data_IF_535638015004
#
_entry.id   IF_535638015004
#
_cell.length_a   1.000
_cell.length_b   1.000
_cell.length_c   1.000
_cell.angle_alpha   90.00
_cell.angle_beta   90.00
_cell.angle_gamma   90.00
#
_symmetry.space_group_name_H-M   'P 1'
#
loop_
_entity.id
_entity.type
_entity.pdbx_description
1 polymer ?
#
# COMPACT_ATOMS: atom_id res chain seq x y z
N UNK A 1 4.64 -30.41 -0.82
CA UNK A 1 5.74 -30.35 -1.41
C UNK A 1 5.55 -28.71 -0.53
N UNK A 2 6.82 -29.36 0.48
CA UNK A 2 7.19 -27.99 1.24
C UNK A 2 7.19 -26.75 1.21
N UNK A 3 6.27 -26.26 1.56
CA UNK A 3 6.95 -24.35 1.35
C UNK A 3 7.44 -23.82 1.96
N UNK A 4 8.78 -23.66 1.10
CA UNK A 4 9.93 -22.64 1.88
C UNK A 4 9.51 -21.86 2.79
N UNK A 5 9.12 -21.86 3.49
CA UNK A 5 9.26 -20.33 4.31
C UNK A 5 10.96 -19.70 3.94
N UNK A 6 11.00 -18.46 2.51
CA UNK A 6 11.67 -17.80 2.84
C UNK A 6 11.50 -16.65 4.08
N UNK A 7 12.85 -17.15 4.87
CA UNK A 7 13.13 -16.30 5.85
C UNK A 7 13.11 -14.47 6.01
N UNK A 8 11.66 -13.87 5.39
CA UNK A 8 11.57 -12.58 5.57
C UNK A 8 12.25 -11.57 6.51
N UNK A 9 13.61 -11.08 5.98
CA UNK A 9 13.76 -10.46 7.17
C UNK A 9 12.92 -9.10 6.99
N UNK A 10 12.45 -9.18 8.50
CA UNK A 10 11.97 -7.82 9.06
C UNK A 10 12.72 -6.69 9.24
N UNK A 11 12.14 -5.80 8.34
CA UNK A 11 12.50 -4.50 8.39
C UNK A 11 12.34 -3.64 9.76
N UNK A 12 13.06 -3.95 11.15
CA UNK A 12 12.71 -2.44 12.15
C UNK A 12 12.94 -1.13 12.17
N UNK A 13 12.06 -0.44 11.65
CA UNK A 13 12.07 0.86 11.34
C UNK A 13 11.92 1.43 12.50
N UNK A 14 12.43 2.68 13.54
CA UNK A 14 12.23 3.16 14.68
C UNK A 14 11.19 4.37 14.36
N UNK A 15 11.10 4.59 15.25
CA UNK A 15 9.38 5.65 15.55
C UNK A 15 10.52 7.42 15.11
N UNK A 16 9.64 7.70 14.15
CA UNK A 16 9.60 9.31 14.05
C UNK A 16 10.57 9.30 12.51
N UNK A 17 11.10 8.16 11.74
CA UNK A 17 11.53 7.37 10.85
C UNK A 17 10.88 7.56 10.00
N UNK A 18 11.27 7.54 8.60
CA UNK A 18 10.92 7.21 7.11
C UNK A 18 10.34 5.34 7.28
N UNK A 19 9.15 5.27 6.61
CA UNK A 19 8.89 3.62 6.38
C UNK A 19 9.67 3.08 4.98
N UNK A 20 10.49 2.32 5.39
CA UNK A 20 11.30 1.77 4.58
C UNK A 20 10.09 1.04 3.52
N UNK A 21 10.82 0.68 1.59
CA UNK A 21 9.75 0.43 1.11
C UNK A 21 9.74 -1.47 1.27
N UNK A 22 10.76 -2.13 1.69
CA UNK A 22 10.96 -3.11 1.77
C UNK A 22 9.71 -3.74 2.92
N UNK A 23 10.20 -3.22 3.85
CA UNK A 23 8.82 -3.25 5.00
C UNK A 23 7.59 -3.57 4.54
N UNK A 24 7.12 -2.78 3.46
CA UNK A 24 5.75 -2.45 2.97
C UNK A 24 5.46 -3.40 1.65
N UNK A 25 6.88 -3.79 1.27
CA UNK A 25 6.93 -5.08 -0.02
C UNK A 25 6.96 -6.46 0.37
N UNK A 26 7.25 -6.57 1.88
CA UNK A 26 7.35 -7.92 2.55
C UNK A 26 5.92 -8.05 3.38
N UNK A 27 4.92 -7.09 3.73
CA UNK A 27 4.02 -7.10 4.12
C UNK A 27 3.08 -7.77 2.82
N UNK A 28 3.28 -7.29 1.63
CA UNK A 28 2.73 -7.37 0.76
C UNK A 28 2.89 -9.19 0.19
N UNK A 29 4.13 -9.04 0.30
CA UNK A 29 4.50 -10.88 0.15
C UNK A 29 3.33 -11.33 0.87
N UNK A 30 3.64 -11.86 2.29
CA UNK A 30 2.73 -12.12 3.30
C UNK A 30 1.52 -12.33 2.84
N UNK A 31 0.61 -11.14 2.56
CA UNK A 31 -0.29 -10.84 2.23
C UNK A 31 -1.00 -11.83 0.39
N UNK A 32 0.17 -11.87 -0.04
CA UNK A 32 -0.27 -12.45 -1.31
C UNK A 32 0.55 -13.97 -1.18
N UNK A 33 0.71 -14.65 -0.54
CA UNK A 33 0.88 -15.97 0.47
C UNK A 33 -0.62 -16.08 0.87
N UNK A 34 -0.98 -15.71 1.59
CA UNK A 34 -2.79 -15.75 2.19
C UNK A 34 -4.07 -15.85 1.48
N UNK A 35 -4.60 -17.01 1.97
CA UNK A 35 -5.79 -17.14 0.85
C UNK A 35 -7.15 -16.16 1.91
N UNK A 36 -6.68 -16.58 3.05
CA UNK A 36 -8.18 -16.20 4.11
C UNK A 36 -7.96 -14.11 4.00
N UNK A 37 -8.85 -13.89 3.51
CA UNK A 37 -9.53 -12.31 3.40
C UNK A 37 -9.44 -11.85 4.72
N UNK A 38 -10.02 -12.47 5.45
CA UNK A 38 -9.53 -11.72 7.30
C UNK A 38 -8.15 -11.73 7.55
N UNK A 39 -7.56 -12.46 7.56
CA UNK A 39 -5.67 -12.25 7.59
C UNK A 39 -5.42 -11.47 6.77
N UNK A 40 -5.66 -11.47 5.59
CA UNK A 40 -5.11 -10.16 4.64
C UNK A 40 -5.68 -8.82 5.41
N UNK A 41 -6.61 -8.92 6.12
CA UNK A 41 -7.01 -7.53 6.60
C UNK A 41 -6.50 -7.28 7.84
N UNK A 42 -5.78 -8.24 8.01
CA UNK A 42 -5.57 -8.36 9.91
C UNK A 42 -4.21 -7.44 9.93
N UNK A 43 -3.27 -8.47 8.67
CA UNK A 43 -1.83 -7.96 8.46
C UNK A 43 -1.83 -6.81 8.04
N UNK A 44 -2.36 -6.60 7.22
CA UNK A 44 -2.83 -4.79 6.68
C UNK A 44 -2.91 -3.46 7.81
N UNK A 45 -4.07 -4.40 8.78
CA UNK A 45 -4.21 -3.53 9.25
C UNK A 45 -3.14 -3.43 10.70
N UNK A 46 -2.26 -4.42 11.12
CA UNK A 46 -1.19 -4.28 11.97
C UNK A 46 -0.17 -3.34 11.37
N UNK A 47 -0.32 -3.87 9.51
CA UNK A 47 0.82 -2.58 9.42
C UNK A 47 0.39 -1.39 9.17
N UNK A 48 -0.82 -0.43 9.20
CA UNK A 48 -0.80 0.41 8.96
C UNK A 48 -1.25 1.38 10.74
N UNK A 49 -1.33 0.48 11.50
CA UNK A 49 -1.78 1.22 12.88
C UNK A 49 -0.17 1.31 13.44
N UNK A 50 1.04 0.20 12.75
CA UNK A 50 2.64 0.67 13.28
C UNK A 50 2.78 1.93 12.26
N UNK A 51 2.22 2.05 11.10
CA UNK A 51 2.71 3.32 10.59
C UNK A 51 2.13 4.68 11.65
N UNK A 52 0.98 4.45 11.51
CA UNK A 52 0.10 5.53 12.40
C UNK A 52 1.16 5.52 13.72
N UNK A 53 1.31 5.11 14.42
CA UNK A 53 2.42 5.03 15.54
C UNK A 53 3.96 5.75 15.78
N UNK A 54 4.11 5.46 14.50
CA UNK A 54 5.78 5.88 14.30
C UNK A 54 5.92 6.74 12.79
N UNK A 55 5.29 6.62 12.08
CA UNK A 55 5.38 7.97 10.71
C UNK A 55 4.55 8.02 10.07
N UNK A 56 3.47 8.82 10.73
CA UNK A 56 2.00 9.20 10.25
C UNK A 56 2.07 9.51 8.72
N UNK A 57 3.08 10.79 8.41
CA UNK A 57 3.09 11.38 7.60
C UNK A 57 3.62 10.59 6.32
N UNK A 58 3.95 9.12 6.28
CA UNK A 58 4.09 7.97 5.09
C UNK A 58 2.99 7.13 4.77
N UNK A 59 1.51 7.46 5.94
CA UNK A 59 0.78 6.48 5.86
C UNK A 59 -0.07 6.61 4.48
N UNK A 60 -0.21 8.15 3.68
CA UNK A 60 -1.02 8.25 2.81
C UNK A 60 -0.08 7.75 1.23
N UNK A 61 0.70 7.72 1.50
CA UNK A 61 1.88 6.81 0.40
C UNK A 61 1.37 5.55 0.70
N UNK A 62 1.67 4.88 1.76
CA UNK A 62 1.71 3.51 1.77
C UNK A 62 -0.31 2.75 1.27
N UNK A 63 -0.96 4.07 1.52
CA UNK A 63 -2.33 3.30 1.55
C UNK A 63 -2.31 3.56 -0.39
N UNK A 64 -1.81 4.53 -0.58
CA UNK A 64 -1.92 4.32 -2.40
C UNK A 64 -1.01 3.64 -2.94
N UNK A 65 0.18 3.06 -2.45
CA UNK A 65 1.28 2.23 -3.39
C UNK A 65 0.14 0.57 -3.19
N UNK A 66 -0.69 0.47 -1.85
CA UNK A 66 -1.40 -0.96 -1.71
C UNK A 66 -2.71 -1.03 -2.49
N UNK A 67 -3.33 0.30 -3.31
CA UNK A 67 -4.66 0.35 -4.17
C UNK A 67 -3.84 0.36 -5.24
N UNK A 68 -2.45 0.49 -5.72
CA UNK A 68 -1.59 1.04 -6.58
C UNK A 68 -2.27 2.28 -7.60
N UNK A 69 -2.76 3.65 -6.56
CA UNK A 69 -2.87 4.26 -7.61
C UNK A 69 -2.11 5.57 -6.76
N UNK A 70 -1.48 6.93 -8.25
CA UNK A 70 -1.38 8.02 -7.61
C UNK A 70 -1.87 8.95 -7.02
N UNK A 71 -3.11 8.80 -7.07
CA UNK A 71 -4.12 10.00 -6.08
C UNK A 71 -5.18 9.58 -6.80
N UNK A 72 -6.04 10.44 -6.28
CA UNK A 72 -7.98 10.15 -6.78
C UNK A 72 -8.21 9.98 -8.00
N UNK A 73 -8.79 9.60 -8.53
CA UNK A 73 -9.08 8.45 -10.15
C UNK A 73 -9.39 9.75 -10.96
N UNK A 74 -10.14 10.17 -10.52
CA UNK A 74 -10.81 12.01 -11.35
C UNK A 74 -9.78 12.63 -11.47
N UNK A 75 -8.14 12.68 -10.87
CA UNK A 75 -7.22 13.90 -11.45
C UNK A 75 -6.43 12.87 -12.66
N UNK A 76 -6.63 11.55 -13.16
CA UNK A 76 -5.82 11.29 -14.02
C UNK A 76 -4.73 10.52 -14.05
N UNK A 77 -4.22 10.92 -12.89
CA UNK A 77 -2.78 10.63 -13.09
C UNK A 77 -2.05 8.87 -13.15
N UNK A 78 -1.89 9.19 -14.63
CA UNK A 78 -1.39 7.17 -14.51
C UNK A 78 0.03 7.73 -15.05
N UNK A 79 0.71 6.31 -14.72
CA UNK A 79 1.52 6.17 -14.87
C UNK A 79 2.15 6.75 -16.94
N UNK A 80 1.28 6.06 -17.48
CA UNK A 80 1.30 5.89 -19.00
C UNK A 80 2.82 4.97 -19.59
N UNK A 81 3.03 3.76 -19.13
CA UNK A 81 4.15 3.33 -19.74
C UNK A 81 3.86 2.13 -20.00
N UNK A 82 4.15 1.76 -21.52
CA UNK A 82 3.89 0.66 -22.34
C UNK A 82 4.70 -0.52 -21.31
N UNK A 83 4.45 -1.57 -21.54
CA UNK A 83 4.74 -2.85 -20.69
C UNK A 83 6.45 -2.89 -21.39
N UNK A 84 6.42 -2.82 -22.61
CA UNK A 84 7.66 -3.03 -22.96
C UNK A 84 9.07 -2.32 -22.87
N UNK A 85 8.40 -0.93 -22.31
CA UNK A 85 9.09 0.60 -21.87
C UNK A 85 9.77 -0.39 -20.51
N UNK A 86 8.64 -1.01 -19.29
CA UNK A 86 9.00 -1.57 -18.33
C UNK A 86 10.14 -2.62 -18.69
N UNK A 87 10.19 -3.25 -19.29
CA UNK A 87 10.61 -4.80 -19.82
C UNK A 87 12.18 -4.35 -20.22
N UNK A 88 12.53 -3.36 -21.12
CA UNK A 88 13.45 -2.21 -21.57
C UNK A 88 13.92 -2.12 -20.61
N UNK A 89 13.43 -1.22 -19.40
CA UNK A 89 14.24 -0.78 -18.00
C UNK A 89 14.94 -1.81 -16.97
N UNK A 90 13.95 -3.32 -16.85
CA UNK A 90 14.10 -3.84 -16.19
C UNK A 90 15.65 -4.87 -16.93
N UNK A 91 15.74 -5.38 -18.15
CA UNK A 91 16.82 -5.14 -18.92
C UNK A 91 17.94 -4.58 -18.58
N UNK A 92 17.90 -3.53 -18.61
CA UNK A 92 18.96 -2.50 -18.45
C UNK A 92 19.35 -2.38 -16.77
N UNK A 93 18.64 -2.30 -16.00
CA UNK A 93 19.13 -2.45 -14.14
C UNK A 93 19.23 -3.78 -14.25
N UNK A 94 19.11 -5.21 -15.02
CA UNK A 94 19.93 -6.20 -14.19
C UNK A 94 20.43 -6.87 -15.30
N UNK A 95 21.12 -5.42 -15.78
CA UNK A 95 22.42 -6.50 -17.16
C UNK A 95 21.90 -7.54 -18.46
N UNK A 96 20.60 -7.65 -18.55
CA UNK A 96 20.27 -8.82 -18.83
C UNK A 96 19.45 -8.24 -20.60
N UNK A 97 19.51 -9.04 -21.27
CA UNK A 97 19.38 -8.91 -22.76
C UNK A 97 17.36 -8.81 -22.93
N UNK A 98 16.89 -7.72 -23.56
CA UNK A 98 15.66 -7.69 -23.36
C UNK A 98 14.75 -9.27 -23.95
N UNK A 99 15.86 -9.88 -24.75
CA UNK A 99 14.67 -10.88 -25.58
C UNK A 99 15.13 -12.19 -23.94
N UNK A 100 16.23 -12.27 -23.67
CA UNK A 100 16.12 -13.08 -22.37
C UNK A 100 14.77 -12.77 -21.62
N UNK A 101 14.29 -11.51 -21.33
CA UNK A 101 13.80 -11.30 -20.46
C UNK A 101 12.08 -11.49 -20.77
N UNK A 102 12.15 -11.43 -21.89
CA UNK A 102 10.91 -11.90 -23.23
C UNK A 102 10.65 -13.26 -23.08
N UNK A 103 11.85 -14.64 -23.05
CA UNK A 103 11.89 -15.87 -23.34
C UNK A 103 10.94 -15.92 -21.62
N UNK A 104 12.06 -15.30 -20.59
CA UNK A 104 11.34 -15.88 -19.40
C UNK A 104 9.75 -15.38 -19.23
N UNK A 105 8.83 -14.07 -19.41
CA UNK A 105 7.97 -13.91 -19.24
C UNK A 105 7.12 -14.59 -19.95
N UNK A 106 7.07 -15.59 -20.86
CA UNK A 106 6.69 -16.44 -21.44
C UNK A 106 6.17 -17.67 -20.55
N UNK A 107 7.95 -17.63 -19.69
CA UNK A 107 7.18 -18.85 -18.86
C UNK A 107 6.60 -18.77 -17.35
N UNK A 108 6.87 -17.67 -16.60
CA UNK A 108 6.37 -17.16 -15.73
C UNK A 108 5.56 -16.15 -15.49
N UNK A 109 5.03 -15.49 -16.66
CA UNK A 109 3.59 -14.67 -16.72
C UNK A 109 4.00 -13.07 -16.02
N UNK A 110 5.01 -13.55 -14.78
CA UNK A 110 5.03 -11.98 -14.15
C UNK A 110 6.50 -11.40 -14.30
N UNK A 111 6.84 -10.04 -14.50
CA UNK A 111 7.76 -9.53 -14.86
C UNK A 111 8.24 -8.94 -13.64
N UNK A 112 7.27 -8.84 -12.70
CA UNK A 112 7.85 -8.47 -11.28
C UNK A 112 8.41 -9.50 -10.65
N UNK A 113 8.63 -11.57 -10.61
CA UNK A 113 9.01 -12.11 -9.91
C UNK A 113 10.22 -11.88 -10.91
N UNK A 114 10.24 -11.74 -12.26
CA UNK A 114 11.34 -11.99 -13.74
C UNK A 114 12.79 -10.89 -12.62
N UNK A 115 11.98 -9.96 -12.12
CA UNK A 115 12.92 -8.50 -11.93
C UNK A 115 13.50 -9.16 -10.55
N UNK A 116 12.61 -9.21 -9.49
CA UNK A 116 13.65 -9.83 -8.29
C UNK A 116 14.19 -11.15 -8.40
N UNK A 117 14.29 -12.31 -9.16
CA UNK A 117 15.03 -12.74 -9.24
C UNK A 117 16.51 -12.76 -9.92
N UNK A 118 16.61 -11.73 -10.74
CA UNK A 118 17.31 -11.36 -11.84
C UNK A 118 18.30 -10.17 -10.82
N UNK A 119 17.85 -9.54 -9.91
CA UNK A 119 18.29 -8.58 -9.08
C UNK A 119 19.02 -9.49 -7.88
N UNK A 120 17.91 -10.71 -7.06
CA UNK A 120 19.40 -11.22 -6.55
C UNK A 120 20.36 -11.81 -6.94
N UNK A 121 20.20 -12.44 -8.10
CA UNK A 121 21.64 -13.07 -8.96
C UNK A 121 22.37 -12.21 -9.24
N UNK A 122 22.23 -10.93 -9.58
CA UNK A 122 23.20 -10.07 -9.97
C UNK A 122 24.39 -9.56 -8.62
N UNK A 123 25.36 -10.25 -8.91
CA UNK A 123 26.95 -9.91 -8.31
C UNK A 123 26.87 -8.16 -8.75
N UNK A 124 26.46 -7.22 -8.03
CA UNK A 124 26.57 -5.95 -8.01
C UNK A 124 28.11 -5.37 -7.55
N UNK A 125 28.88 -4.81 -8.86
CA UNK A 125 30.19 -4.62 -8.49
C UNK A 125 30.30 -3.52 -6.92
N UNK A 126 28.81 -3.03 -6.67
CA UNK A 126 28.59 -2.28 -5.59
C UNK A 126 28.77 -2.57 -4.49
N UNK A 127 27.95 -4.01 -4.33
CA UNK A 127 28.61 -4.34 -3.19
C UNK A 127 29.76 -4.86 -2.95
N UNK A 128 30.62 -5.31 -3.93
CA UNK A 128 32.01 -6.13 -4.10
C UNK A 128 33.14 -4.65 -3.65
N UNK A 129 32.70 -3.29 -3.99
CA UNK A 129 33.32 -1.72 -3.71
C UNK A 129 32.70 -1.67 -1.85
N UNK A 130 31.77 -2.39 -1.51
CA UNK A 130 31.43 -1.89 -0.17
C UNK A 130 30.14 -0.57 -0.59
N UNK A 131 30.24 -0.02 -1.65
CA UNK A 131 28.93 0.93 -1.48
C UNK A 131 27.64 0.47 -1.91
N UNK A 132 26.64 0.33 -0.78
CA UNK A 132 25.69 0.41 -0.81
C UNK A 132 24.15 1.27 -0.93
N UNK A 133 23.46 1.30 -2.37
CA UNK A 133 22.96 2.62 -2.08
C UNK A 133 21.38 2.48 -0.87
N UNK A 134 21.30 3.38 -0.62
CA UNK A 134 20.46 4.01 0.69
C UNK A 134 19.40 3.81 0.68
N UNK A 135 18.79 2.64 1.50
CA UNK A 135 17.37 2.12 1.14
C UNK A 135 16.47 2.93 0.93
N UNK A 136 15.41 2.34 0.10
CA UNK A 136 14.01 2.85 -0.38
C UNK A 136 13.38 2.83 0.65
N UNK A 137 12.41 4.22 0.79
CA UNK A 137 11.43 4.75 1.56
C UNK A 137 10.16 4.50 0.86
N UNK A 138 8.93 4.21 1.61
CA UNK A 138 7.46 4.21 0.98
C UNK A 138 7.40 5.42 0.25
N UNK A 139 7.75 6.96 0.72
CA UNK A 139 7.60 8.27 0.25
C UNK A 139 8.10 8.31 -1.00
N UNK A 140 9.42 8.25 -1.22
CA UNK A 140 10.55 7.95 -1.79
C UNK A 140 10.36 7.45 -3.13
N UNK A 141 9.75 6.27 -3.24
CA UNK A 141 9.53 5.72 -4.01
C UNK A 141 8.03 6.06 -5.05
N UNK A 142 6.77 6.25 -4.13
CA UNK A 142 5.95 7.17 -4.42
C UNK A 142 5.75 8.65 -5.19
N UNK A 143 6.92 9.23 -4.60
CA UNK A 143 7.03 10.48 -5.84
C UNK A 143 7.89 10.02 -6.80
N UNK A 144 8.46 9.25 -6.67
CA UNK A 144 9.19 9.13 -8.23
C UNK A 144 8.13 8.43 -8.86
N UNK A 145 7.63 7.47 -8.63
CA UNK A 145 6.20 7.32 -9.78
C UNK A 145 5.16 8.36 -9.89
N UNK A 146 4.82 8.88 -8.84
CA UNK A 146 4.43 10.84 -9.04
C UNK A 146 5.00 11.45 -9.93
N UNK A 147 6.33 11.49 -9.90
CA UNK A 147 6.73 12.30 -11.47
C UNK A 147 7.42 11.47 -12.41
N UNK A 148 7.18 10.05 -12.84
CA UNK A 148 7.13 9.58 -13.67
C UNK A 148 5.89 9.37 -14.43
N UNK A 149 4.68 9.75 -13.58
CA UNK A 149 3.56 10.00 -14.29
C UNK A 149 3.49 11.26 -15.08
N UNK A 150 4.00 12.24 -14.28
CA UNK A 150 4.00 13.95 -14.83
C UNK A 150 4.62 14.10 -15.67
N UNK A 151 5.32 13.04 -16.18
CA UNK A 151 6.81 13.34 -17.16
C UNK A 151 5.80 13.13 -19.04
N UNK A 152 5.94 14.26 -19.65
CA UNK A 152 5.28 14.05 -20.67
C UNK A 152 6.10 15.19 -21.88
N UNK A 153 6.01 14.87 -23.04
CA UNK A 153 6.80 15.23 -24.03
C UNK A 153 7.78 14.39 -25.22
N UNK A 154 8.09 14.31 -26.23
CA UNK A 154 8.86 13.34 -27.29
C UNK A 154 10.36 12.66 -26.36
N UNK A 155 11.00 13.30 -25.48
CA UNK A 155 11.68 12.70 -24.69
C UNK A 155 11.57 11.95 -23.47
N UNK A 156 9.90 12.00 -22.88
CA UNK A 156 9.85 11.59 -21.94
C UNK A 156 9.99 10.12 -21.36
N UNK A 157 10.06 9.44 -22.75
CA UNK A 157 9.86 8.23 -22.04
C UNK A 157 11.64 7.61 -21.89
N UNK A 158 12.23 7.65 -22.65
CA UNK A 158 14.08 7.34 -22.02
C UNK A 158 13.97 8.10 -20.78
N UNK A 159 13.54 9.23 -20.68
CA UNK A 159 13.77 9.75 -18.81
C UNK A 159 13.09 8.63 -18.01
N UNK A 160 11.39 8.19 -18.29
CA UNK A 160 11.03 7.33 -17.05
C UNK A 160 11.91 6.02 -17.20
N UNK A 161 12.67 5.30 -18.51
CA UNK A 161 12.91 4.37 -18.68
C UNK A 161 14.27 4.59 -17.28
N UNK A 162 15.01 5.73 -17.38
CA UNK A 162 16.22 6.20 -16.94
C UNK A 162 15.98 5.81 -15.08
N UNK A 163 14.69 6.46 -14.53
CA UNK A 163 14.00 6.61 -13.34
C UNK A 163 13.94 5.47 -13.04
N UNK A 164 13.15 4.67 -13.43
CA UNK A 164 12.66 3.11 -13.34
C UNK A 164 14.21 2.27 -12.73
N UNK A 165 14.58 2.30 -14.03
CA UNK A 165 16.48 1.57 -13.67
C UNK A 165 16.87 2.48 -12.85
N UNK A 166 16.51 3.68 -12.10
CA UNK A 166 17.64 4.03 -10.79
C UNK A 166 16.90 3.31 -9.72
N UNK A 167 15.01 3.33 -9.64
CA UNK A 167 14.47 2.95 -8.81
C UNK A 167 14.99 0.81 -8.59
N UNK A 168 14.85 0.63 -9.54
CA UNK A 168 15.08 -1.35 -9.33
C UNK A 168 16.95 -1.46 -9.31
N UNK A 169 17.60 -0.74 -9.43
CA UNK A 169 19.18 -0.87 -9.17
C UNK A 169 19.03 -0.75 -7.58
N UNK A 170 18.43 -0.08 -6.92
CA UNK A 170 18.60 0.29 -5.28
C UNK A 170 17.38 -0.26 -4.42
N UNK A 171 16.92 -1.83 -5.11
CA UNK A 171 16.00 -2.67 -4.78
C UNK A 171 16.40 -3.70 -3.93
N UNK A 172 15.72 -4.14 -2.85
CA UNK A 172 16.35 -5.35 -2.49
C UNK A 172 15.46 -6.69 -1.68
N UNK A 173 15.96 -7.70 -2.01
CA UNK A 173 14.58 -8.89 -1.82
C UNK A 173 13.50 -8.54 -2.71
N UNK A 174 11.96 -8.50 -1.82
CA UNK A 174 10.77 -8.56 -2.54
C UNK A 174 10.28 -7.03 -3.20
N UNK A 175 11.20 -5.82 -2.92
CA UNK A 175 10.94 -4.52 -3.80
C UNK A 175 10.74 -4.54 -4.74
N UNK A 176 11.57 -5.07 -5.56
CA UNK A 176 11.65 -5.12 -6.87
C UNK A 176 10.71 -5.82 -7.62
N UNK A 177 10.28 -6.65 -7.19
CA UNK A 177 8.76 -7.76 -6.97
C UNK A 177 7.37 -6.79 -7.43
N UNK A 178 7.56 -6.06 -6.34
CA UNK A 178 5.88 -5.17 -6.13
C UNK A 178 6.42 -3.73 -7.02
N UNK A 179 7.39 -3.31 -7.22
CA UNK A 179 8.00 -2.40 -7.26
C UNK A 179 7.46 -2.11 -9.22
N UNK A 180 7.65 -3.18 -9.80
CA UNK A 180 7.82 -3.52 -11.47
C UNK A 180 6.35 -3.58 -11.68
N UNK A 181 5.46 -4.88 -10.50
CA UNK A 181 3.87 -4.83 -10.50
C UNK A 181 3.36 -3.79 -10.47
N UNK A 182 4.07 -2.60 -9.71
CA UNK A 182 2.98 -1.29 -9.36
C UNK A 182 3.29 -0.80 -10.50
N UNK A 183 4.48 -0.74 -11.52
CA UNK A 183 4.47 -0.16 -12.92
C UNK A 183 3.66 -0.40 -14.09
N UNK A 184 3.43 -2.17 -13.97
CA UNK A 184 2.55 -2.37 -14.75
C UNK A 184 1.35 -2.22 -14.66
N UNK A 185 0.89 -1.69 -12.93
CA UNK A 185 -0.41 -1.52 -12.98
C UNK A 185 -1.09 -2.82 -12.39
N UNK A 186 -0.78 -4.02 -12.11
CA UNK A 186 -1.10 -4.97 -11.77
C UNK A 186 -0.39 -5.34 -10.65
N UNK A 187 -0.85 -5.48 -9.52
CA UNK A 187 -0.20 -5.31 -8.13
C UNK A 187 -0.38 -7.19 -8.03
N UNK A 188 -1.48 -8.04 -8.39
CA UNK A 188 -1.35 -9.25 -8.30
C UNK A 188 -1.37 -9.82 -6.93
N UNK A 189 -1.97 -9.37 -5.34
CA UNK A 189 -1.51 -9.64 -4.49
C UNK A 189 -3.01 -10.17 -4.06
N UNK A 190 -4.28 -9.91 -4.52
CA UNK A 190 -5.25 -10.21 -4.20
C UNK A 190 -5.96 -9.32 -2.84
N UNK A 191 -5.65 -8.15 -3.11
CA UNK A 191 -6.38 -7.10 -2.19
C UNK A 191 -6.92 -6.23 -2.82
N UNK A 192 -8.33 -6.44 -2.50
CA UNK A 192 -9.38 -5.25 -2.86
C UNK A 192 -9.20 -4.17 -2.20
N UNK A 193 -9.58 -2.73 -2.61
CA UNK A 193 -10.00 -1.24 -2.00
C UNK A 193 -10.74 -1.77 -1.07
N UNK A 194 -11.44 -2.65 -0.97
CA UNK A 194 -12.84 -2.85 0.02
C UNK A 194 -12.07 -3.61 1.49
N UNK A 195 -11.09 -4.33 1.25
CA UNK A 195 -9.90 -4.82 2.23
C UNK A 195 -8.83 -3.37 2.63
N UNK A 196 -8.81 -2.71 1.88
CA UNK A 196 -7.77 -1.36 2.52
C UNK A 196 -8.41 -0.49 3.05
N UNK A 197 -10.04 -0.35 2.76
CA UNK A 197 -10.89 0.48 3.27
C UNK A 197 -10.83 -0.22 4.71
N UNK A 198 -11.15 -1.68 5.15
CA UNK A 198 -11.58 -2.30 6.36
C UNK A 198 -10.08 -2.28 7.42
N UNK A 199 -8.91 -2.53 6.66
CA UNK A 199 -7.45 -2.60 7.36
C UNK A 199 -7.05 -1.10 8.12
N UNK A 200 -7.62 -0.09 7.34
CA UNK A 200 -7.58 1.09 7.95
C UNK A 200 -8.47 1.32 8.76
N UNK A 201 -9.62 1.46 8.32
CA UNK A 201 -10.78 1.33 9.40
C UNK A 201 -10.20 0.92 11.27
N UNK A 202 -9.83 0.18 10.88
CA UNK A 202 -8.80 -1.40 12.17
C UNK A 202 -7.80 -0.45 12.43
N UNK A 203 -6.39 -0.19 11.96
CA UNK A 203 -5.46 0.64 12.06
C UNK A 203 -5.88 1.78 13.31
N UNK A 204 -6.74 2.76 12.72
CA UNK A 204 -7.53 3.48 13.46
C UNK A 204 -8.34 3.74 14.50
N UNK A 205 -9.17 2.58 14.39
CA UNK A 205 -9.84 1.79 15.73
C UNK A 205 -8.39 1.49 16.79
N UNK A 206 -7.95 1.09 16.36
CA UNK A 206 -6.76 0.38 17.66
C UNK A 206 -6.26 1.71 18.37
N UNK A 207 -5.99 2.59 17.41
CA UNK A 207 -5.23 4.31 17.52
C UNK A 207 -6.47 4.55 19.08
N UNK A 208 -7.39 4.82 18.24
CA UNK A 208 -8.35 5.42 19.16
C UNK A 208 -8.60 4.56 20.56
N UNK A 209 -8.74 3.10 20.46
CA UNK A 209 -8.42 2.49 21.86
C UNK A 209 -7.45 3.01 22.47
N UNK A 210 -6.48 3.26 22.23
CA UNK A 210 -5.43 3.53 22.52
C UNK A 210 -5.44 4.98 23.82
N UNK A 211 -5.40 5.86 22.83
CA UNK A 211 -6.07 7.23 23.43
C UNK A 211 -7.10 7.92 24.26
N UNK A 212 -8.21 6.68 24.33
CA UNK A 212 -9.56 6.88 24.87
C UNK A 212 -8.66 6.46 26.36
N UNK A 213 -7.55 5.37 26.37
CA UNK A 213 -7.59 4.09 27.24
C UNK A 213 -6.42 4.96 28.18
N UNK A 214 -5.77 6.33 27.74
CA UNK A 214 -4.85 6.92 27.87
C UNK A 214 -5.40 8.20 28.49
N UNK A 215 -6.59 8.44 28.32
CA UNK A 215 -7.28 9.67 28.30
C UNK A 215 -7.99 9.31 29.87
N UNK A 216 -8.82 8.56 29.92
CA UNK A 216 -9.90 7.52 31.36
C UNK A 216 -8.61 7.43 32.10
N UNK A 217 -7.44 6.90 31.90
CA UNK A 217 -6.10 6.37 33.12
C UNK A 217 -5.80 7.99 33.92
N UNK A 218 -5.68 9.05 32.83
CA UNK A 218 -4.72 10.18 33.38
C UNK A 218 -6.19 11.10 33.82
N UNK A 219 -7.24 11.25 33.47
CA UNK A 219 -8.20 11.18 34.37
C UNK A 219 -8.64 10.65 35.93
N UNK A 220 -8.56 9.72 36.18
CA UNK A 220 -8.53 8.70 37.37
C UNK A 220 -7.66 8.98 38.32
N UNK A 221 -5.97 8.97 37.66
CA UNK A 221 -5.07 9.14 38.31
C UNK A 221 -3.91 10.36 38.62
N UNK A 222 -3.88 11.11 37.29
CA UNK A 222 -3.26 12.38 37.29
C UNK A 222 -1.94 12.25 36.47
N UNK A 223 -1.69 10.47 36.51
CA UNK A 223 -0.44 10.34 35.88
C UNK A 223 -0.68 10.07 34.22
N UNK A 224 0.55 10.85 33.01
CA UNK A 224 -0.02 10.15 32.19
C UNK A 224 1.48 8.88 31.97
N UNK A 225 0.49 7.61 31.98
CA UNK A 225 1.50 6.60 31.31
C UNK A 225 1.02 5.64 30.38
N UNK A 226 1.92 5.28 29.73
CA UNK A 226 1.67 4.08 28.76
C UNK A 226 0.72 3.19 28.64
N UNK A 227 -0.64 3.41 28.75
CA UNK A 227 -2.06 2.09 29.30
C UNK A 227 -1.22 1.04 28.20
N UNK A 228 -1.01 0.17 28.40
CA UNK A 228 -1.53 -1.53 27.96
C UNK A 228 -3.01 -1.54 28.35
N UNK A 229 -3.93 -0.95 27.29
CA UNK A 229 -5.37 -1.50 26.79
C UNK A 229 -6.31 -0.80 28.34
N UNK A 230 -7.38 -0.13 27.76
CA UNK A 230 -8.90 -0.37 28.49
C UNK A 230 -9.12 -1.65 27.73
N UNK A 231 -9.51 -2.94 28.96
CA UNK A 231 -9.69 -3.80 28.75
C UNK A 231 -11.62 -3.74 28.11
N UNK A 232 -11.62 -2.93 27.09
CA UNK A 232 -13.07 -3.06 25.91
C UNK A 232 -12.91 -4.65 26.20
N UNK A 233 -14.07 -4.89 26.14
CA UNK A 233 -14.92 -6.33 26.45
C UNK A 233 -14.77 -7.33 24.71
N UNK A 234 -14.05 -8.02 24.56
CA UNK A 234 -13.86 -8.86 22.88
C UNK A 234 -15.00 -8.42 22.03
N UNK A 235 -16.29 -8.17 22.81
CA UNK A 235 -17.13 -8.50 21.89
C UNK A 235 -17.64 -6.93 21.56
N UNK A 236 -17.52 -5.77 22.47
CA UNK A 236 -17.39 -3.90 22.21
C UNK A 236 -16.12 -3.73 21.28
N UNK A 237 -15.13 -4.28 20.83
CA UNK A 237 -14.11 -3.85 20.08
C UNK A 237 -14.43 -4.69 18.43
N UNK A 238 -15.16 -5.83 18.37
CA UNK A 238 -15.40 -5.76 17.08
C UNK A 238 -16.47 -5.04 16.63
N UNK A 239 -17.55 -4.76 17.72
CA UNK A 239 -18.40 -3.83 17.13
C UNK A 239 -17.95 -2.41 17.13
N UNK A 240 -16.91 -2.07 17.87
CA UNK A 240 -16.44 -0.36 16.84
C UNK A 240 -15.92 -0.49 15.79
N UNK A 241 -14.86 -2.38 15.40
CA UNK A 241 -14.41 -1.76 14.40
C UNK A 241 -15.23 -2.18 13.12
N UNK A 242 -16.56 -2.73 13.51
CA UNK A 242 -17.89 -3.07 12.05
C UNK A 242 -18.04 -1.43 12.18
N UNK A 243 -18.45 -0.34 13.18
CA UNK A 243 -18.67 0.66 13.00
C UNK A 243 -18.19 1.44 12.07
N UNK A 244 -16.77 2.05 13.02
CA UNK A 244 -15.30 2.46 12.21
C UNK A 244 -15.16 1.89 10.62
N UNK A 245 -15.45 1.09 10.49
CA UNK A 245 -15.19 0.23 8.98
C UNK A 245 -16.64 1.13 7.72
N UNK A 246 -17.61 0.66 8.72
CA UNK A 246 -19.02 1.23 8.24
C UNK A 246 -18.84 2.72 8.07
N UNK A 247 -18.32 3.92 8.92
CA UNK A 247 -17.67 4.85 8.34
C UNK A 247 -17.07 5.25 7.57
N UNK A 248 -15.66 4.76 7.66
CA UNK A 248 -14.73 5.14 6.67
C UNK A 248 -15.55 4.80 5.57
N UNK A 249 -15.81 3.58 5.10
CA UNK A 249 -16.69 3.32 3.73
C UNK A 249 -17.46 4.10 2.95
N UNK A 250 -18.36 4.49 3.87
CA UNK A 250 -19.61 5.51 3.40
C UNK A 250 -18.86 6.62 3.26
N UNK A 251 -17.93 6.83 3.82
CA UNK A 251 -17.29 8.38 3.84
C UNK A 251 -16.47 8.43 2.43
N UNK A 252 -15.84 7.54 2.28
CA UNK A 252 -15.11 6.91 0.93
C UNK A 252 -16.20 7.04 -0.47
N UNK A 253 -17.08 6.22 -0.14
CA UNK A 253 -18.38 6.85 -1.40
C UNK A 253 -18.58 7.34 -1.98
N UNK A 254 -18.90 8.49 -0.31
CA UNK A 254 -19.37 10.54 -0.79
C UNK A 254 -17.93 10.72 -1.33
N UNK A 255 -16.63 10.82 -0.65
CA UNK A 255 -15.72 11.87 -0.98
C UNK A 255 -14.22 10.25 -1.74
N UNK A 256 -14.32 9.69 -2.31
CA UNK A 256 -13.21 8.96 -3.06
C UNK A 256 -11.65 9.40 -3.23
N UNK A 257 -11.19 10.23 -1.91
CA UNK A 257 -9.80 11.03 -1.79
C UNK A 257 -9.21 10.71 -0.74
N UNK A 258 -8.50 9.74 -0.67
CA UNK A 258 -7.60 8.99 0.11
C UNK A 258 -6.70 10.38 1.20
N UNK A 259 -6.49 11.73 0.02
CA UNK A 259 -5.72 12.73 -0.09
C UNK A 259 -6.16 13.90 1.59
N UNK A 260 -7.28 13.58 1.38
CA UNK A 260 -8.46 14.11 1.92
C UNK A 260 -8.66 13.40 3.26
N UNK A 261 -8.77 12.77 3.35
CA UNK A 261 -9.73 11.68 4.25
C UNK A 261 -8.33 11.56 5.49
N UNK A 262 -7.07 10.81 5.28
CA UNK A 262 -6.42 10.26 5.81
C UNK A 262 -5.53 11.49 6.64
N UNK A 263 -5.23 13.06 6.46
CA UNK A 263 -5.16 13.71 7.19
C UNK A 263 -5.88 14.16 8.07
N UNK A 264 -7.29 14.16 7.88
CA UNK A 264 -8.44 14.42 8.92
C UNK A 264 -8.45 13.27 9.81
N UNK A 265 -8.77 12.39 9.47
CA UNK A 265 -8.14 10.82 10.52
C UNK A 265 -7.31 11.19 11.52
N UNK A 266 -6.05 11.55 10.86
CA UNK A 266 -4.82 11.45 11.50
C UNK A 266 -5.00 12.30 12.39
N UNK A 267 -5.59 13.97 12.38
CA UNK A 267 -5.40 15.05 13.19
C UNK A 267 -6.62 15.05 14.30
N UNK A 268 -8.24 14.32 14.01
CA UNK A 268 -9.27 14.86 14.62
C UNK A 268 -10.00 13.43 14.82
N UNK A 269 -9.40 12.18 14.66
CA UNK A 269 -9.63 11.14 15.37
C UNK A 269 -10.38 10.42 13.69
N UNK A 270 -10.78 9.10 13.62
CA UNK A 270 -11.76 8.44 12.51
C UNK A 270 -13.07 9.45 12.77
N UNK A 271 -14.03 9.07 14.20
CA UNK A 271 -15.17 9.65 14.54
C UNK A 271 -15.87 11.15 13.41
N UNK A 272 -14.57 11.76 13.17
CA UNK A 272 -14.96 13.03 12.76
C UNK A 272 -14.70 13.15 11.21
N UNK A 273 -14.72 12.18 10.51
CA UNK A 273 -14.20 11.92 9.19
C UNK A 273 -15.80 12.67 8.83
N UNK A 274 -16.51 12.15 8.84
CA UNK A 274 -17.80 12.04 8.33
C UNK A 274 -18.16 13.56 7.96
N UNK A 275 -18.59 14.16 9.35
CA UNK A 275 -18.49 15.67 9.12
C UNK A 275 -17.46 16.45 8.17
N UNK A 276 -16.31 16.20 8.15
CA UNK A 276 -15.64 17.08 7.63
C UNK A 276 -15.44 16.38 5.78
N UNK A 277 -15.77 15.61 5.30
CA UNK A 277 -15.28 14.83 4.20
C UNK A 277 -16.89 14.32 3.73
N UNK A 278 -17.76 15.63 3.45
CA UNK A 278 -18.92 15.01 3.32
C UNK A 278 -19.03 15.30 1.26
N UNK A 279 -20.10 14.79 1.16
CA UNK A 279 -20.87 15.03 -0.63
C UNK A 279 -20.78 16.37 -0.81
N UNK A 280 -19.52 16.94 -2.08
CA UNK A 280 -19.64 18.07 -2.47
C UNK A 280 -19.85 18.11 -3.95
N UNK A 281 -19.85 19.16 -4.61
CA UNK A 281 -20.52 19.33 -6.08
C UNK A 281 -18.54 19.46 -6.83
N UNK A 282 -18.54 18.76 -7.29
CA UNK A 282 -16.86 18.78 -7.99
C UNK A 282 -15.99 17.77 -7.40
N UNK A 283 -16.51 16.99 -6.79
CA UNK A 283 -15.63 15.61 -6.32
C UNK A 283 -16.85 14.59 -6.67
N UNK A 284 -16.62 13.64 -7.46
CA UNK A 284 -17.29 12.45 -7.97
C UNK A 284 -17.16 11.63 -6.61
N UNK A 285 -18.92 10.96 -6.80
CA UNK A 285 -19.06 10.11 -5.47
C UNK A 285 -19.02 8.56 -6.25
N UNK A 286 -18.94 7.42 -5.58
CA UNK A 286 -18.51 6.02 -6.35
C UNK A 286 -20.56 5.82 -6.46
N UNK A 287 -20.40 5.67 -7.71
CA UNK A 287 -21.85 5.35 -8.48
C UNK A 287 -22.24 3.82 -7.70
N UNK A 288 -23.56 3.94 -7.57
CA UNK A 288 -24.79 2.49 -7.20
C UNK A 288 -24.31 2.09 -8.06
N UNK A 289 -24.37 0.75 -8.10
CA UNK A 289 -23.78 -0.84 -9.15
C UNK A 289 -25.00 -1.60 -9.02
N UNK A 290 -25.83 -1.80 -10.43
CA UNK A 290 -26.39 -3.16 -9.84
C UNK A 290 -25.96 -4.57 -10.15
N UNK A 291 -26.85 -5.55 -8.94
CA UNK A 291 -26.46 -6.78 -9.40
C UNK A 291 -27.30 -7.32 -10.30
N UNK A 292 -26.23 -8.38 -11.32
CA UNK A 292 -26.85 -9.36 -12.18
C UNK A 292 -27.86 -10.29 -11.78
N UNK A 293 -29.71 -10.31 -11.87
CA UNK A 293 -30.43 -10.92 -11.73
C UNK A 293 -30.61 -11.59 -12.71
N UNK A 294 -31.04 -13.07 -13.19
CA UNK A 294 -31.62 -14.02 -14.04
C UNK A 294 -33.05 -14.12 -14.02
N UNK A 295 -34.08 -13.08 -13.19
CA UNK A 295 -35.19 -13.55 -13.46
C UNK A 295 -35.90 -12.90 -12.14
N UNK A 296 -37.65 -12.22 -12.78
CA UNK A 296 -37.52 -11.82 -11.96
C UNK A 296 -38.25 -12.41 -10.38
N UNK A 297 -38.69 -13.42 -10.26
CA UNK A 297 -38.42 -14.54 -9.17
C UNK A 297 -37.64 -14.38 -8.34
N UNK A 298 -36.43 -13.70 -8.32
CA UNK A 298 -35.27 -13.53 -7.56
C UNK A 298 -35.33 -12.09 -7.33
N UNK A 299 -36.19 -11.02 -8.06
CA UNK A 299 -36.30 -9.64 -7.85
C UNK A 299 -37.34 -9.62 -6.79
N UNK A 300 -38.45 -10.26 -6.70
CA UNK A 300 -39.45 -10.46 -5.96
C UNK A 300 -39.17 -11.44 -4.84
N UNK A 301 -37.83 -11.67 -4.14
CA UNK A 301 -37.66 -12.49 -2.69
C UNK A 301 -37.40 -11.38 -1.82
#
# INVERSE_FOLDING_TARGET
MTSTKENIAQSEWAPGTKVPYLELSNVLARIEEETKRLKIIEELAEFYAKVIDYSPGDLLACVYLCVNQLGPAYEGLELGIAEHTIIKAVAQATGRTVDKIKEEMQKKGDLGIIAQQSRQNQTSLCKAFGFTPKPHTVQSVFAKLTDIAKLTGAASMNKKVDLIKGLIVGCRGAEARYLVRSLEGKLRIGLAEQSVLVALANAFTKKHIKEKGMFDYLYITGILYETSSLKLSSTAKEDLKVEHALLLKTTYCQCPNYGKIIPIALAEGIENISEKCKLAPGIPLKPMLAHPTKGIGEIMK
#
